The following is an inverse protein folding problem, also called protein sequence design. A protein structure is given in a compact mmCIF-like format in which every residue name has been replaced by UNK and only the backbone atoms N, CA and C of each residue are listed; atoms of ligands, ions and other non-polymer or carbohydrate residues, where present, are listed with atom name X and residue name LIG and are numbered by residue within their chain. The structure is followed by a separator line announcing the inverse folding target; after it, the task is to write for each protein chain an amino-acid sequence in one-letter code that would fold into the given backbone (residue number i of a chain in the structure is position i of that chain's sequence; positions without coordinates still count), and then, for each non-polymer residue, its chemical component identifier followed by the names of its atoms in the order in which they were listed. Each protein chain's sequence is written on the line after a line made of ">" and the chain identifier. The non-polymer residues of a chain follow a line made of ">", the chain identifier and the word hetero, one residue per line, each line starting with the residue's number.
data_IF_398358963628
#
_entry.id   IF_398358963628
#
_cell.length_a   1.000
_cell.length_b   1.000
_cell.length_c   1.000
_cell.angle_alpha   90.00
_cell.angle_beta   90.00
_cell.angle_gamma   90.00
#
_symmetry.space_group_name_H-M   'P 1'
#
loop_
_entity.id
_entity.type
_entity.pdbx_description
1 polymer ?
#
# COMPACT_ATOMS: atom_id res chain seq x y z
N UNK A 1 61.53 17.81 -29.55
CA UNK A 1 59.80 17.71 -30.11
C UNK A 1 59.11 16.39 -30.00
N UNK A 2 58.51 16.26 -29.03
CA UNK A 2 57.07 14.94 -29.52
C UNK A 2 55.90 15.23 -28.33
N UNK A 3 55.04 15.56 -28.97
CA UNK A 3 53.83 16.33 -28.58
C UNK A 3 52.97 15.22 -28.03
N UNK A 4 52.20 15.10 -26.34
CA UNK A 4 51.44 14.16 -25.91
C UNK A 4 49.91 14.41 -26.72
N UNK A 5 49.41 13.61 -27.49
CA UNK A 5 47.73 13.97 -27.30
C UNK A 5 46.99 13.18 -26.56
N UNK A 6 46.06 13.76 -25.67
CA UNK A 6 45.23 13.28 -24.50
C UNK A 6 44.00 13.16 -25.20
N UNK A 7 43.74 11.51 -25.35
CA UNK A 7 42.05 11.20 -26.31
C UNK A 7 41.03 11.47 -24.72
N UNK A 8 40.65 12.54 -24.72
CA UNK A 8 39.06 12.42 -24.14
C UNK A 8 38.18 11.33 -23.84
N UNK A 9 38.13 10.31 -22.88
CA UNK A 9 37.30 9.68 -22.80
C UNK A 9 36.08 10.53 -22.46
N UNK A 10 35.07 10.34 -23.45
CA UNK A 10 33.39 11.26 -22.80
C UNK A 10 32.65 9.92 -22.23
N UNK A 11 32.54 10.23 -20.57
CA UNK A 11 32.13 9.51 -19.82
C UNK A 11 30.21 10.23 -20.10
N UNK A 12 29.87 9.41 -21.02
CA UNK A 12 27.85 9.28 -20.67
C UNK A 12 27.68 8.94 -19.62
N UNK A 13 27.15 9.34 -18.27
CA UNK A 13 26.19 9.34 -17.72
C UNK A 13 25.16 9.20 -18.24
N UNK A 14 24.78 7.54 -18.38
CA UNK A 14 23.04 7.38 -18.60
C UNK A 14 22.31 7.82 -17.38
N UNK A 15 21.96 8.71 -17.16
CA UNK A 15 20.69 8.64 -16.29
C UNK A 15 19.27 8.11 -16.47
N UNK A 16 19.86 6.72 -16.07
CA UNK A 16 18.74 5.92 -16.49
C UNK A 16 17.48 6.84 -15.14
N UNK A 17 16.23 6.81 -15.86
CA UNK A 17 15.15 7.02 -15.17
C UNK A 17 14.62 6.54 -14.56
N UNK A 18 14.89 6.83 -13.22
CA UNK A 18 14.06 5.62 -12.13
C UNK A 18 12.85 5.42 -12.34
N UNK A 19 13.04 4.12 -13.06
CA UNK A 19 11.65 3.16 -13.34
C UNK A 19 11.18 3.08 -11.84
N UNK A 20 10.22 3.73 -11.85
CA UNK A 20 8.66 3.68 -11.03
C UNK A 20 8.38 2.03 -11.01
N UNK A 21 8.33 1.35 -9.99
CA UNK A 21 8.66 -0.42 -10.35
C UNK A 21 6.87 -0.23 -10.61
N UNK A 22 6.96 -0.58 -12.04
CA UNK A 22 6.06 -0.96 -12.71
C UNK A 22 4.51 -1.51 -12.52
N UNK A 23 3.54 -0.35 -12.03
CA UNK A 23 2.42 -0.39 -11.70
C UNK A 23 1.59 -2.07 -12.30
N UNK A 24 1.27 -2.50 -11.85
CA UNK A 24 0.55 -4.10 -12.24
C UNK A 24 -0.81 -3.42 -12.90
N UNK A 25 -1.08 -3.54 -13.80
CA UNK A 25 -2.29 -3.88 -14.48
C UNK A 25 -2.86 -5.22 -13.76
N UNK A 26 -4.53 -5.54 -14.29
CA UNK A 26 -5.20 -6.71 -13.79
C UNK A 26 -4.55 -7.93 -14.31
N UNK A 27 -3.98 -7.38 -15.92
CA UNK A 27 -3.49 -8.43 -16.68
C UNK A 27 -1.74 -8.99 -16.22
N UNK A 28 -1.30 -8.30 -15.59
CA UNK A 28 0.01 -8.27 -15.03
C UNK A 28 -0.32 -8.84 -13.69
N UNK A 29 -1.36 -8.90 -13.42
CA UNK A 29 -1.17 -9.75 -11.83
C UNK A 29 -1.87 -11.66 -12.34
N UNK A 30 -2.91 -11.61 -13.09
CA UNK A 30 -3.43 -12.19 -13.64
C UNK A 30 -1.79 -13.37 -14.64
N UNK A 31 -1.04 -12.46 -14.82
CA UNK A 31 0.35 -13.26 -15.40
C UNK A 31 1.22 -13.80 -14.60
N UNK A 32 1.29 -12.90 -13.46
CA UNK A 32 2.27 -13.14 -12.07
C UNK A 32 1.45 -14.57 -11.37
N UNK A 33 0.14 -14.59 -11.43
CA UNK A 33 -0.44 -15.66 -10.38
C UNK A 33 -0.83 -17.03 -12.03
N UNK A 34 -0.81 -16.93 -13.08
CA UNK A 34 -0.28 -17.77 -13.86
C UNK A 34 1.41 -18.78 -14.27
N UNK A 35 2.57 -17.74 -13.54
CA UNK A 35 3.86 -18.49 -13.28
C UNK A 35 3.96 -19.19 -12.55
N UNK A 36 5.18 -19.91 -12.29
CA UNK A 36 5.77 -20.52 -10.85
C UNK A 36 6.40 -19.52 -9.86
N UNK A 37 6.91 -18.64 -10.21
CA UNK A 37 7.43 -17.91 -9.46
C UNK A 37 6.76 -17.59 -8.35
N UNK A 38 6.70 -17.97 -6.71
CA UNK A 38 6.10 -17.70 -5.76
C UNK A 38 6.71 -16.55 -5.06
N UNK A 39 7.71 -16.87 -5.42
CA UNK A 39 8.57 -15.20 -4.48
C UNK A 39 7.88 -13.84 -5.36
N UNK A 40 7.68 -13.62 -6.87
CA UNK A 40 6.83 -13.02 -6.94
C UNK A 40 5.26 -12.77 -7.00
N UNK A 41 4.78 -14.16 -7.06
CA UNK A 41 3.18 -13.90 -6.48
C UNK A 41 3.12 -13.44 -4.69
N UNK A 42 4.27 -13.74 -3.56
CA UNK A 42 4.02 -12.93 -2.86
C UNK A 42 4.19 -11.73 -2.48
N UNK A 43 5.08 -11.17 -3.01
CA UNK A 43 5.15 -9.86 -3.92
C UNK A 43 4.12 -9.07 -4.27
N UNK A 44 3.23 -9.87 -4.97
CA UNK A 44 2.03 -9.55 -5.78
C UNK A 44 0.96 -9.49 -4.87
N UNK A 45 0.83 -10.35 -4.22
CA UNK A 45 -0.04 -10.46 -3.01
C UNK A 45 0.09 -9.04 -2.10
N UNK A 46 1.47 -8.52 -1.70
CA UNK A 46 1.38 -7.68 -0.74
C UNK A 46 1.09 -5.93 -1.36
N UNK A 47 1.62 -6.34 -2.93
CA UNK A 47 0.93 -4.90 -3.35
C UNK A 47 -0.50 -5.06 -4.27
N UNK A 48 -1.57 -6.08 -3.55
CA UNK A 48 -2.81 -6.01 -3.76
C UNK A 48 -3.89 -5.04 -3.05
N UNK A 49 -3.31 -4.84 -1.66
CA UNK A 49 -3.84 -3.99 -0.09
C UNK A 49 -3.95 -2.28 -0.78
N UNK A 50 -3.64 -2.00 -1.95
CA UNK A 50 -3.90 -0.68 -2.06
C UNK A 50 -3.64 -0.50 -3.94
N UNK A 51 -4.29 -1.81 -4.39
CA UNK A 51 -4.52 -1.87 -5.77
C UNK A 51 -5.93 -1.77 -6.24
N UNK A 52 -7.01 -1.57 -5.34
CA UNK A 52 -8.43 -1.23 -5.48
C UNK A 52 -8.82 -2.83 -6.26
N UNK A 53 -8.19 -3.77 -7.07
CA UNK A 53 -8.58 -4.33 -7.61
C UNK A 53 -9.75 -5.83 -6.71
N UNK A 54 -10.76 -5.73 -7.60
CA UNK A 54 -12.12 -7.19 -6.85
C UNK A 54 -11.64 -7.88 -8.09
N UNK A 55 -11.87 -7.75 -8.93
CA UNK A 55 -12.22 -8.76 -10.27
C UNK A 55 -11.83 -9.99 -10.12
N UNK A 56 -12.92 -10.98 -10.34
CA UNK A 56 -12.90 -12.52 -9.74
C UNK A 56 -12.25 -12.75 -10.64
N UNK A 57 -11.78 -12.58 -11.63
CA UNK A 57 -11.11 -13.71 -12.51
C UNK A 57 -9.42 -13.48 -12.48
N UNK A 58 -9.00 -12.39 -11.37
CA UNK A 58 -7.50 -12.02 -11.30
C UNK A 58 -7.79 -13.53 -9.60
N UNK A 59 -8.79 -13.25 -9.07
CA UNK A 59 -9.01 -14.12 -7.71
C UNK A 59 -9.13 -15.42 -7.79
N UNK A 60 -9.53 -16.03 -9.12
CA UNK A 60 -9.74 -16.89 -8.92
C UNK A 60 -8.42 -17.82 -9.27
N UNK A 61 -7.78 -17.13 -9.97
CA UNK A 61 -6.51 -17.41 -10.26
C UNK A 61 -6.10 -18.32 -9.00
N UNK A 62 -5.41 -17.14 -7.91
CA UNK A 62 -5.39 -16.82 -6.35
C UNK A 62 -5.69 -17.83 -5.60
N UNK A 63 -7.05 -18.05 -5.83
CA UNK A 63 -7.95 -19.72 -5.75
C UNK A 63 -7.26 -20.54 -5.61
N UNK A 64 -7.24 -20.91 -7.14
CA UNK A 64 -6.67 -21.85 -7.54
C UNK A 64 -5.15 -22.49 -7.40
N UNK A 65 -4.24 -21.33 -7.00
CA UNK A 65 -3.25 -22.12 -6.63
C UNK A 65 -3.03 -22.17 -5.23
N UNK A 66 -4.23 -21.35 -4.18
CA UNK A 66 -4.47 -21.64 -2.93
C UNK A 66 -4.54 -23.13 -3.01
N UNK A 67 -5.44 -23.41 -3.58
CA UNK A 67 -6.21 -24.88 -3.42
C UNK A 67 -5.10 -25.88 -3.88
N UNK A 68 -4.15 -25.79 -5.28
CA UNK A 68 -2.95 -26.99 -5.38
C UNK A 68 -1.87 -26.88 -4.67
N UNK A 69 -1.56 -25.27 -3.34
CA UNK A 69 -0.89 -25.45 -2.63
C UNK A 69 -0.86 -25.98 -1.39
N UNK A 70 -2.19 -26.22 -1.08
CA UNK A 70 -2.41 -26.59 0.20
C UNK A 70 -2.33 -28.46 0.53
N UNK A 71 -2.07 -28.52 -0.08
CA UNK A 71 -1.37 -30.35 -0.15
C UNK A 71 0.00 -30.64 -0.10
N UNK A 72 0.56 -29.59 -0.66
CA UNK A 72 2.24 -29.52 0.11
C UNK A 72 2.68 -29.00 1.19
N UNK A 73 1.63 -28.24 1.80
CA UNK A 73 1.61 -27.26 2.60
C UNK A 73 2.24 -27.97 4.59
N UNK A 74 3.18 -28.86 4.06
CA UNK A 74 3.65 -29.56 5.66
C UNK A 74 4.75 -28.73 6.25
N UNK A 75 5.71 -27.94 5.56
CA UNK A 75 6.75 -27.80 5.28
C UNK A 75 6.67 -26.34 5.48
N UNK A 76 7.99 -25.16 5.63
CA UNK A 76 8.00 -24.04 6.23
C UNK A 76 7.93 -23.27 5.16
N UNK A 77 8.32 -23.70 3.88
CA UNK A 77 7.97 -22.55 2.76
C UNK A 77 6.91 -22.83 2.10
N UNK A 78 6.32 -24.22 1.79
CA UNK A 78 5.43 -24.33 1.27
C UNK A 78 3.77 -23.64 2.10
N UNK A 79 4.02 -24.03 3.62
CA UNK A 79 3.41 -23.12 4.54
C UNK A 79 2.69 -21.75 4.46
N UNK A 80 4.27 -21.25 4.40
CA UNK A 80 4.08 -19.63 3.88
C UNK A 80 3.88 -18.72 2.58
N UNK A 81 4.26 -20.02 1.59
CA UNK A 81 3.40 -19.71 0.46
C UNK A 81 1.93 -20.02 0.61
N UNK A 82 1.29 -21.09 0.94
CA UNK A 82 -0.10 -21.12 0.96
C UNK A 82 -0.73 -19.96 2.19
N UNK A 83 -0.27 -19.41 3.50
CA UNK A 83 -0.76 -18.25 3.70
C UNK A 83 -0.47 -16.93 3.07
N UNK A 84 0.29 -16.61 2.31
CA UNK A 84 0.60 -15.36 1.42
C UNK A 84 -0.77 -15.22 0.68
N UNK A 85 -1.05 -16.85 0.20
CA UNK A 85 -2.37 -16.95 -1.22
C UNK A 85 -3.51 -16.68 -0.17
N UNK A 86 -3.92 -17.36 0.91
CA UNK A 86 -5.09 -17.17 1.77
C UNK A 86 -5.32 -15.86 2.19
N UNK A 87 -3.96 -15.24 2.80
CA UNK A 87 -4.32 -13.86 2.96
C UNK A 87 -4.83 -12.79 1.93
N UNK A 88 -4.08 -12.81 1.00
CA UNK A 88 -4.19 -12.41 -0.65
C UNK A 88 -5.53 -12.43 -1.15
N UNK A 89 -6.51 -13.70 -1.14
CA UNK A 89 -7.86 -14.06 -1.45
C UNK A 89 -8.49 -13.13 -0.62
N UNK A 90 -8.45 -12.54 0.70
CA UNK A 90 -9.43 -11.41 1.22
C UNK A 90 -8.71 -10.60 1.02
N UNK A 91 -7.92 -10.28 0.02
CA UNK A 91 -8.20 -8.56 -1.03
C UNK A 91 -9.37 -8.66 -1.40
N UNK A 92 -9.72 -9.50 -2.37
CA UNK A 92 -10.58 -9.78 -3.13
C UNK A 92 -11.85 -8.64 -2.70
N UNK A 93 -12.55 -8.85 -1.23
CA UNK A 93 -13.56 -7.99 -1.18
C UNK A 93 -15.21 -9.38 -1.33
N UNK A 94 -14.42 -9.81 -2.35
CA UNK A 94 -15.39 -11.25 -2.72
C UNK A 94 -16.55 -12.34 -1.80
N UNK A 95 -17.46 -12.41 -1.21
CA UNK A 95 -17.84 -13.23 -0.17
C UNK A 95 -17.86 -14.71 -1.07
N UNK A 96 -17.93 -14.93 -2.35
CA UNK A 96 -17.50 -15.87 -3.32
C UNK A 96 -16.67 -16.89 -2.41
N UNK A 97 -15.78 -16.49 -1.85
CA UNK A 97 -14.29 -16.83 -1.72
C UNK A 97 -13.93 -17.44 -0.05
N UNK A 98 -15.58 -16.71 0.86
CA UNK A 98 -15.27 -16.84 2.50
C UNK A 98 -15.47 -18.55 2.57
N UNK A 99 -16.14 -19.53 1.86
CA UNK A 99 -16.12 -20.74 1.76
C UNK A 99 -14.73 -21.55 2.02
N UNK A 100 -13.73 -21.29 0.74
CA UNK A 100 -12.29 -21.92 0.75
C UNK A 100 -11.81 -21.33 1.94
N UNK A 101 -11.90 -20.21 2.66
CA UNK A 101 -10.86 -19.59 3.79
C UNK A 101 -11.43 -20.43 5.34
N UNK A 102 -12.74 -20.22 5.31
CA UNK A 102 -13.16 -21.09 6.04
C UNK A 102 -12.90 -22.19 6.36
N UNK A 103 -12.90 -23.31 5.25
CA UNK A 103 -12.35 -24.94 5.16
C UNK A 103 -11.32 -24.60 5.34
N UNK A 104 -10.28 -24.11 5.08
CA UNK A 104 -8.89 -23.28 5.84
C UNK A 104 -8.51 -23.27 7.44
N UNK A 105 -9.30 -22.64 7.67
CA UNK A 105 -9.60 -22.18 9.37
C UNK A 105 -9.98 -22.98 10.18
N UNK A 106 -10.95 -24.40 9.40
CA UNK A 106 -11.39 -25.13 10.25
C UNK A 106 -11.11 -26.54 10.00
N UNK A 107 -10.11 -26.66 8.93
CA UNK A 107 -9.21 -27.87 8.37
C UNK A 107 -8.20 -28.10 9.44
N UNK A 108 -7.72 -29.23 9.38
CA UNK A 108 -6.17 -29.63 10.08
C UNK A 108 -5.15 -29.17 8.94
N UNK A 109 -4.95 -27.89 9.13
CA UNK A 109 -3.74 -27.38 8.63
C UNK A 109 -2.96 -27.24 9.65
N UNK A 110 -1.48 -26.21 9.25
CA UNK A 110 -0.64 -25.70 10.22
C UNK A 110 -1.21 -24.53 10.47
N UNK A 111 -0.49 -24.45 11.76
CA UNK A 111 -1.36 -23.46 12.56
C UNK A 111 -1.88 -21.84 12.07
N UNK A 112 -0.10 -21.60 11.07
CA UNK A 112 -0.40 -20.36 10.89
C UNK A 112 -0.64 -20.04 9.50
N UNK A 113 -0.89 -21.24 8.61
CA UNK A 113 -1.42 -20.99 7.24
C UNK A 113 -3.62 -20.62 7.72
N UNK A 114 -3.93 -21.23 8.87
CA UNK A 114 -4.96 -21.14 9.32
C UNK A 114 -5.22 -19.98 10.11
N UNK A 115 -3.82 -19.43 10.48
CA UNK A 115 -4.17 -17.90 11.04
C UNK A 115 -4.12 -16.66 9.89
N UNK A 116 -3.39 -17.14 8.92
CA UNK A 116 -3.28 -15.77 7.59
C UNK A 116 -5.04 -16.24 6.79
N UNK A 117 -5.64 -17.36 6.88
CA UNK A 117 -6.94 -17.98 6.58
C UNK A 117 -7.97 -16.84 7.59
N UNK A 118 -7.88 -16.50 8.57
CA UNK A 118 -8.43 -15.73 9.29
C UNK A 118 -8.30 -14.29 8.87
N UNK A 119 -7.11 -13.93 8.83
CA UNK A 119 -6.67 -12.74 8.68
C UNK A 119 -7.64 -12.62 7.04
N UNK A 120 -7.29 -13.62 6.11
CA UNK A 120 -7.97 -13.66 4.87
C UNK A 120 -9.82 -13.34 5.23
N UNK A 121 -10.18 -14.34 5.83
CA UNK A 121 -11.72 -13.93 5.71
C UNK A 121 -11.81 -12.10 6.53
N UNK A 122 -11.14 -11.69 7.70
CA UNK A 122 -11.30 -10.68 8.23
C UNK A 122 -11.26 -9.27 6.97
N UNK A 123 -10.26 -9.38 5.97
CA UNK A 123 -10.02 -8.77 4.93
C UNK A 123 -11.08 -9.13 3.78
N UNK A 124 -11.79 -9.99 3.87
CA UNK A 124 -13.06 -10.10 2.83
C UNK A 124 -13.98 -8.62 3.05
N UNK A 125 -14.24 -8.67 4.37
CA UNK A 125 -15.62 -7.92 4.66
C UNK A 125 -14.95 -6.49 4.64
N UNK A 126 -13.75 -5.89 4.93
CA UNK A 126 -12.82 -5.15 5.02
C UNK A 126 -12.69 -4.27 3.27
N UNK A 127 -12.25 -5.17 2.33
CA UNK A 127 -12.29 -5.19 1.16
C UNK A 127 -12.89 -4.82 0.42
N UNK A 128 -14.55 -5.25 0.70
CA UNK A 128 -15.68 -5.13 0.15
C UNK A 128 -16.49 -3.74 0.41
N UNK A 129 -15.85 -2.92 1.56
CA UNK A 129 -15.78 -1.89 1.73
C UNK A 129 -14.89 -0.84 0.68
N UNK A 130 -13.42 -1.15 1.12
CA UNK A 130 -12.20 -0.48 0.68
C UNK A 130 -11.86 -0.53 -1.16
N UNK A 131 -12.19 -1.49 -1.47
CA UNK A 131 -11.99 -1.88 -2.99
C UNK A 131 -12.96 -0.72 -4.02
N UNK A 132 -13.98 -0.47 -3.94
CA UNK A 132 -15.20 0.44 -4.73
C UNK A 132 -14.60 1.43 -4.07
N UNK A 133 -13.78 2.07 -2.92
CA UNK A 133 -13.40 3.41 -2.76
C UNK A 133 -11.60 3.63 -3.12
N UNK A 134 -11.51 2.78 -3.82
CA UNK A 134 -9.98 2.87 -4.28
C UNK A 134 -9.89 2.98 -5.71
N UNK A 135 -11.07 1.99 -6.21
CA UNK A 135 -11.54 1.80 -7.85
C UNK A 135 -12.58 3.26 -8.22
N UNK A 136 -12.96 4.37 -7.54
CA UNK A 136 -13.68 5.21 -7.82
C UNK A 136 -12.64 6.01 -8.66
N UNK A 137 -13.18 5.91 -9.86
CA UNK A 137 -12.52 6.61 -11.22
C UNK A 137 -13.28 7.87 -11.25
N UNK A 138 -14.42 8.69 -9.98
CA UNK A 138 -14.92 9.86 -10.50
C UNK A 138 -14.00 10.77 -9.97
N UNK A 139 -12.91 10.81 -9.23
CA UNK A 139 -12.29 11.87 -8.57
C UNK A 139 -10.89 11.80 -9.34
N UNK A 140 -10.51 10.72 -10.43
CA UNK A 140 -9.04 10.44 -10.57
C UNK A 140 -8.86 12.27 -11.79
N UNK A 141 -7.68 12.10 -11.19
CA UNK A 141 -6.99 13.09 -11.96
C UNK A 141 -6.12 11.95 -13.52
N UNK A 142 -7.00 12.58 -14.34
CA UNK A 142 -6.38 11.94 -15.72
C UNK A 142 -4.78 12.28 -16.20
N UNK A 143 -3.98 12.93 -15.94
CA UNK A 143 -3.05 13.41 -15.84
C UNK A 143 -2.10 12.57 -15.04
N UNK A 144 -2.43 11.98 -13.97
CA UNK A 144 -1.78 11.19 -12.94
C UNK A 144 -2.03 9.59 -13.08
N UNK A 145 -0.67 8.94 -12.66
CA UNK A 145 -0.88 7.34 -12.54
C UNK A 145 -2.00 6.57 -11.88
N UNK A 146 -2.36 5.44 -12.45
CA UNK A 146 -3.76 4.61 -11.66
C UNK A 146 -3.38 4.98 -9.91
N UNK A 147 -1.96 4.50 -9.59
CA UNK A 147 -2.02 4.05 -8.61
C UNK A 147 -1.41 5.60 -7.35
N UNK A 148 -1.18 6.78 -7.61
CA UNK A 148 -1.83 7.43 -7.47
C UNK A 148 -2.80 8.07 -6.92
N UNK A 149 -3.54 8.18 -7.95
CA UNK A 149 -5.16 8.36 -7.86
C UNK A 149 -5.73 7.35 -6.66
N UNK A 150 -5.45 6.01 -6.44
CA UNK A 150 -5.92 4.65 -5.87
C UNK A 150 -5.75 5.53 -4.40
N UNK A 151 -3.83 5.91 -4.09
CA UNK A 151 -3.85 6.30 -2.98
C UNK A 151 -4.55 8.08 -2.19
N UNK A 152 -4.76 8.59 -3.57
CA UNK A 152 -5.44 9.83 -3.08
C UNK A 152 -6.87 10.05 -2.98
N UNK A 153 -7.85 8.79 -3.46
CA UNK A 153 -8.98 8.04 -2.91
C UNK A 153 -9.07 7.97 -1.57
N UNK A 154 -7.83 6.98 -0.81
CA UNK A 154 -7.72 5.96 0.04
C UNK A 154 -7.38 7.27 1.15
N UNK A 155 -6.95 8.23 0.74
CA UNK A 155 -6.41 9.75 1.81
C UNK A 155 -7.74 10.35 1.80
N UNK A 156 -8.40 10.46 0.75
CA UNK A 156 -9.81 11.36 1.16
C UNK A 156 -11.15 10.63 1.75
N UNK A 157 -10.77 8.95 1.94
CA UNK A 157 -11.84 8.16 2.79
C UNK A 157 -12.41 8.92 3.78
N UNK A 158 -13.50 8.25 4.19
CA UNK A 158 -14.00 8.52 5.82
C UNK A 158 -13.73 7.09 6.66
N UNK A 159 -12.99 6.39 6.04
CA UNK A 159 -12.16 5.16 6.55
C UNK A 159 -11.11 5.54 7.56
N UNK A 160 -11.12 5.57 8.70
CA UNK A 160 -9.22 5.95 9.48
C UNK A 160 -8.41 4.67 8.97
N UNK A 161 -8.85 3.77 9.02
CA UNK A 161 -7.63 2.89 8.55
C UNK A 161 -7.38 2.35 6.88
N UNK A 162 -8.38 2.95 6.16
CA UNK A 162 -7.57 3.05 5.01
C UNK A 162 -6.76 4.17 4.67
N UNK A 163 -7.23 5.44 4.95
CA UNK A 163 -6.58 6.44 5.26
C UNK A 163 -5.15 6.68 5.86
N UNK A 164 -4.82 5.67 6.86
CA UNK A 164 -3.59 5.48 7.55
C UNK A 164 -2.99 4.48 7.02
N UNK A 165 -3.30 3.86 6.18
CA UNK A 165 -2.92 2.65 5.01
C UNK A 165 -2.05 3.19 3.94
N UNK A 166 -2.50 4.27 3.62
CA UNK A 166 -1.97 5.13 2.32
C UNK A 166 -1.06 6.04 2.81
N UNK A 167 -1.29 6.80 3.93
CA UNK A 167 -0.23 7.30 4.68
C UNK A 167 0.99 6.48 4.66
N UNK A 168 0.55 5.67 5.08
CA UNK A 168 2.23 4.70 5.97
C UNK A 168 2.63 3.94 4.32
N UNK A 169 1.94 3.61 3.36
CA UNK A 169 2.34 3.45 2.07
C UNK A 169 3.35 4.48 1.65
N UNK A 170 2.83 5.52 1.37
CA UNK A 170 3.34 7.09 0.84
C UNK A 170 4.71 7.24 1.51
N UNK A 171 4.88 7.31 3.09
CA UNK A 171 5.93 7.21 3.98
C UNK A 171 6.85 6.03 3.84
N UNK A 172 6.59 4.98 3.60
CA UNK A 172 7.43 3.94 4.03
C UNK A 172 7.64 3.33 2.07
N UNK A 173 7.31 3.95 1.67
CA UNK A 173 7.66 3.53 -0.22
C UNK A 173 8.23 4.91 -0.87
N UNK A 174 8.24 5.85 -0.21
CA UNK A 174 8.98 7.30 -0.32
C UNK A 174 8.13 7.78 -1.40
N UNK A 175 6.82 7.76 -1.74
CA UNK A 175 5.96 8.26 -3.19
C UNK A 175 5.84 9.58 -2.80
N UNK A 176 6.82 10.50 -2.65
CA UNK A 176 6.33 11.38 -2.66
C UNK A 176 6.34 12.77 -4.19
N UNK A 177 5.08 11.97 -4.86
CA UNK A 177 4.50 12.68 -5.95
C UNK A 177 3.86 14.31 -5.11
N UNK A 178 4.27 15.01 -5.95
CA UNK A 178 3.59 16.52 -5.45
C UNK A 178 2.05 16.66 -4.99
N UNK A 179 1.30 15.70 -6.35
CA UNK A 179 -0.03 15.50 -5.83
C UNK A 179 -0.48 14.75 -4.91
N UNK A 180 0.25 13.57 -4.37
CA UNK A 180 -0.13 12.59 -3.21
C UNK A 180 0.52 13.87 -2.25
N UNK A 181 1.57 15.05 -2.00
CA UNK A 181 1.80 15.61 -0.86
C UNK A 181 0.83 17.31 -1.07
N UNK A 182 0.11 17.12 -2.00
CA UNK A 182 -0.82 17.82 -1.69
C UNK A 182 -2.26 17.56 -0.63
N UNK A 183 -2.66 16.20 -1.41
CA UNK A 183 -3.30 15.47 -0.84
C UNK A 183 -3.34 15.44 0.13
N UNK A 184 -1.87 14.92 1.03
CA UNK A 184 -1.76 14.78 2.63
C UNK A 184 -2.13 16.51 3.31
N UNK A 185 -1.63 17.35 2.79
CA UNK A 185 -1.45 18.41 3.50
C UNK A 185 -3.05 18.98 3.31
N UNK A 186 -3.74 18.93 2.46
CA UNK A 186 -5.08 18.86 2.42
C UNK A 186 -5.82 18.12 3.73
N UNK A 187 -5.41 17.22 3.91
CA UNK A 187 -6.14 16.37 4.90
C UNK A 187 -6.05 17.00 6.42
N UNK A 188 -4.65 17.91 6.45
CA UNK A 188 -4.12 18.40 7.70
C UNK A 188 -4.56 19.68 7.68
N UNK A 189 -5.59 20.53 6.97
CA UNK A 189 -6.72 21.73 6.99
C UNK A 189 -7.27 21.80 7.95
N UNK A 190 -8.37 20.43 7.85
CA UNK A 190 -9.71 20.41 8.45
C UNK A 190 -9.70 19.33 9.63
N UNK A 191 -8.37 18.16 9.94
CA UNK A 191 -8.75 17.59 10.78
C UNK A 191 -9.91 16.69 11.20
N UNK A 192 -11.01 16.75 9.78
CA UNK A 192 -12.42 16.31 10.11
C UNK A 192 -12.97 15.19 10.78
N UNK A 193 -11.66 14.07 10.61
CA UNK A 193 -11.84 12.77 11.68
C UNK A 193 -11.38 12.43 12.98
N UNK A 194 -10.48 13.72 13.27
CA UNK A 194 -9.74 13.58 14.24
C UNK A 194 -10.63 13.28 15.56
N UNK A 195 -10.99 12.88 16.53
CA UNK A 195 -11.09 12.13 17.82
C UNK A 195 -10.31 12.46 19.03
N UNK A 196 -10.76 12.10 20.15
CA UNK A 196 -10.08 12.12 21.29
C UNK A 196 -9.92 10.14 21.70
N UNK A 197 -9.26 9.46 20.24
CA UNK A 197 -9.16 8.22 19.74
C UNK A 197 -8.03 8.13 19.43
N UNK A 198 -7.57 6.51 19.97
CA UNK A 198 -5.79 6.11 18.95
C UNK A 198 -6.17 6.16 18.02
N UNK A 199 -7.04 5.02 16.97
CA UNK A 199 -6.95 5.55 15.81
C UNK A 199 -6.94 6.69 15.07
N UNK A 200 -7.65 7.67 14.96
CA UNK A 200 -7.83 8.81 14.65
C UNK A 200 -6.27 9.66 14.58
N UNK A 201 -6.16 9.90 15.86
CA UNK A 201 -4.82 10.22 16.26
C UNK A 201 -3.86 9.60 15.46
N UNK A 202 -3.43 8.20 15.76
CA UNK A 202 -2.33 7.53 14.99
C UNK A 202 -2.48 7.98 13.02
N UNK A 203 -3.61 7.79 12.78
CA UNK A 203 -4.10 8.07 11.62
C UNK A 203 -3.35 9.50 10.84
N UNK A 204 -3.46 10.80 11.79
CA UNK A 204 -3.49 11.98 11.24
C UNK A 204 -1.51 12.20 11.72
N UNK A 205 -1.24 11.49 12.34
CA UNK A 205 0.18 11.12 13.18
C UNK A 205 0.80 11.02 11.61
N UNK A 206 0.29 9.78 10.83
CA UNK A 206 1.26 8.86 9.69
C UNK A 206 0.91 9.62 8.48
N UNK A 207 -0.50 10.86 8.24
CA UNK A 207 -0.55 11.98 7.50
C UNK A 207 0.47 12.36 7.31
N UNK A 208 0.89 13.28 8.99
CA UNK A 208 1.35 14.39 9.24
C UNK A 208 3.14 13.79 8.89
N UNK A 209 3.29 12.81 9.19
CA UNK A 209 4.62 12.27 8.93
C UNK A 209 4.97 11.68 7.75
N UNK A 210 4.42 11.42 7.05
CA UNK A 210 4.63 11.09 5.21
C UNK A 210 4.43 12.46 4.71
N UNK A 211 3.62 13.64 4.72
CA UNK A 211 3.64 14.86 4.53
C UNK A 211 5.29 15.61 4.57
N UNK A 212 5.53 15.29 6.13
CA UNK A 212 7.13 15.77 6.36
C UNK A 212 8.42 14.76 6.22
N UNK A 213 8.15 13.49 5.76
CA UNK A 213 9.09 12.92 5.05
C UNK A 213 9.43 13.19 3.75
N UNK A 214 8.76 13.61 3.15
CA UNK A 214 9.12 14.30 2.10
C UNK A 214 10.32 15.25 1.81
N UNK A 215 10.43 16.07 3.46
CA UNK A 215 11.54 17.55 3.14
C UNK A 215 11.05 18.22 2.36
N UNK A 216 9.89 18.63 1.81
CA UNK A 216 9.39 19.29 0.93
C UNK A 216 9.26 20.63 1.92
N UNK A 217 10.00 22.04 1.52
CA UNK A 217 10.23 22.97 2.35
C UNK A 217 8.32 23.47 2.12
N UNK A 218 7.84 23.52 1.04
CA UNK A 218 6.42 24.01 0.50
C UNK A 218 5.76 23.87 1.61
N UNK A 219 5.67 22.18 2.17
CA UNK A 219 4.44 21.59 3.07
C UNK A 219 5.20 22.32 4.79
N UNK A 220 5.89 22.32 4.83
CA UNK A 220 7.12 22.94 6.58
C UNK A 220 5.77 23.63 7.02
N UNK A 221 5.38 24.64 6.02
CA UNK A 221 4.34 25.48 7.30
C UNK A 221 2.95 24.36 7.52
N UNK A 222 2.87 23.87 6.90
CA UNK A 222 1.26 22.78 7.39
C UNK A 222 1.66 21.99 8.93
N UNK A 223 3.23 21.20 8.69
CA UNK A 223 3.72 20.92 9.90
C UNK A 223 3.73 21.79 10.77
N UNK A 224 3.79 22.39 10.49
CA UNK A 224 4.28 24.11 12.08
C UNK A 224 3.38 23.94 12.43
N UNK A 225 2.05 24.77 11.97
CA UNK A 225 0.61 24.64 11.68
C UNK A 225 0.21 23.31 13.08
N UNK A 226 0.52 22.18 12.45
CA UNK A 226 -0.12 20.96 13.21
C UNK A 226 0.73 20.99 14.52
N UNK A 227 1.97 21.29 14.65
CA UNK A 227 2.63 21.20 16.33
C UNK A 227 2.07 22.73 16.66
N UNK A 228 1.77 23.18 16.51
CA UNK A 228 0.90 24.63 17.05
C UNK A 228 -0.55 24.35 17.63
N UNK A 229 -0.87 24.26 16.98
CA UNK A 229 -2.75 24.08 16.91
C UNK A 229 -3.72 22.66 17.04
N UNK A 230 -2.78 21.78 16.40
CA UNK A 230 -3.99 20.78 16.75
C UNK A 230 -4.24 20.49 18.15
N UNK A 231 -6.14 20.04 17.90
CA UNK A 231 -6.38 19.63 19.27
C UNK A 231 -5.60 18.82 20.11
N UNK A 232 -5.37 17.77 19.35
CA UNK A 232 -4.21 16.77 20.21
C UNK A 232 -3.07 16.66 20.52
N UNK A 233 -2.75 16.72 22.00
CA UNK A 233 -1.59 17.26 22.17
C UNK A 233 -0.14 16.20 21.82
N UNK A 234 -0.92 14.73 21.38
CA UNK A 234 -0.10 13.55 21.02
C UNK A 234 0.23 13.55 19.52
N UNK A 235 -0.37 14.42 18.80
CA UNK A 235 -0.66 14.70 17.72
C UNK A 235 0.25 16.12 17.32
N UNK A 236 0.25 17.14 18.12
CA UNK A 236 1.47 17.89 18.48
C UNK A 236 2.65 17.56 18.45
N UNK A 237 2.98 16.93 19.40
CA UNK A 237 3.84 16.25 19.68
C UNK A 237 4.75 15.47 18.84
N UNK A 238 4.21 14.84 17.59
CA UNK A 238 4.26 13.73 16.82
C UNK A 238 5.16 15.34 15.66
N UNK A 239 4.13 16.58 15.31
CA UNK A 239 3.97 17.38 14.15
C UNK A 239 5.93 18.15 14.54
N UNK A 240 5.65 18.43 16.53
CA UNK A 240 7.15 19.05 16.24
C UNK A 240 8.45 18.01 16.05
N UNK A 241 8.28 16.57 16.48
CA UNK A 241 9.20 16.02 16.17
C UNK A 241 10.18 15.67 14.62
N UNK A 242 8.67 15.52 13.99
CA UNK A 242 8.72 15.41 12.64
C UNK A 242 9.37 16.40 11.57
N UNK A 243 8.94 18.27 13.03
CA UNK A 243 9.72 19.36 11.86
C UNK A 243 11.55 19.01 12.38
N UNK A 244 11.45 18.67 13.21
CA UNK A 244 13.25 18.31 14.39
C UNK A 244 13.77 17.14 13.18
N UNK A 245 13.59 16.69 12.43
CA UNK A 245 14.10 14.96 12.15
C UNK A 245 14.12 15.28 10.66
N UNK A 246 13.49 15.85 9.88
CA UNK A 246 12.91 16.08 8.58
C UNK A 246 13.18 17.51 7.84
N UNK A 247 13.31 18.53 8.74
CA UNK A 247 13.80 19.80 8.25
C UNK A 247 14.26 20.56 8.89
#
# INVERSE_FOLDING_TARGET
>A
MKKIALSLLISSCLLAPFAFANDYTLEDYQQIFQGDNQFKQQSAVESLVLSGLNDPSLFDIVEAKLNASLPLATQKHPIEYSSWLAKGLGYSGNEKYRASLQAIVNGDYHKKLRKYAQEGLDNLDKFAIWNPILNDKSQYDAKQPQQLNVLANALASSDLELKRMAAKHIADKRVYDEFLLEKLANQLTSLDLLKHDKLSIDTYAWIAKALASSANEKFKPVIVNIAETAPEKKLRKYATKYIKTYY
#
